data_IF_105550944904
#
_entry.id   IF_105550944904
#
_cell.length_a   1.000
_cell.length_b   1.000
_cell.length_c   1.000
_cell.angle_alpha   90.00
_cell.angle_beta   90.00
_cell.angle_gamma   90.00
#
_symmetry.space_group_name_H-M   'P 1'
#
loop_
_entity.id
_entity.type
_entity.pdbx_description
1 polymer ?
#
# COMPACT_ATOMS: atom_id res chain seq x y z
N UNK A 1 -1.53 -15.81 -16.62
CA UNK A 1 -0.09 -15.84 -16.80
C UNK A 1 0.87 -16.60 -16.85
N UNK A 2 0.93 -17.42 -16.04
CA UNK A 2 1.46 -18.88 -16.07
C UNK A 2 1.19 -19.76 -17.20
N UNK A 3 0.22 -20.07 -17.67
CA UNK A 3 -0.05 -20.74 -19.22
C UNK A 3 0.41 -19.85 -20.06
N UNK A 4 0.11 -18.25 -19.97
CA UNK A 4 0.44 -17.46 -21.15
C UNK A 4 1.98 -17.67 -21.67
N UNK A 5 2.52 -17.31 -20.19
CA UNK A 5 4.28 -16.75 -20.32
C UNK A 5 5.37 -18.15 -20.26
N UNK A 6 4.52 -19.58 -19.54
CA UNK A 6 5.51 -20.81 -19.41
C UNK A 6 6.37 -20.32 -18.08
N UNK A 7 5.91 -19.38 -17.27
CA UNK A 7 6.57 -18.98 -16.30
C UNK A 7 5.79 -18.79 -15.21
N UNK A 8 6.11 -19.83 -13.61
CA UNK A 8 5.78 -20.00 -12.37
C UNK A 8 5.90 -18.52 -11.66
N UNK A 9 4.87 -17.98 -11.42
CA UNK A 9 5.04 -16.58 -10.14
C UNK A 9 5.02 -17.18 -9.02
N UNK A 10 5.26 -18.40 -8.77
CA UNK A 10 4.86 -19.02 -7.16
C UNK A 10 3.52 -18.65 -6.29
N UNK A 11 2.31 -18.58 -7.09
CA UNK A 11 1.54 -18.06 -6.22
C UNK A 11 1.44 -19.09 -5.58
N UNK A 12 0.98 -19.12 -4.10
CA UNK A 12 0.72 -20.21 -3.25
C UNK A 12 -0.93 -19.39 -2.45
N UNK A 13 -2.07 -20.72 -3.08
CA UNK A 13 -3.29 -20.16 -2.19
C UNK A 13 -3.35 -20.79 -1.05
N UNK A 14 -2.93 -20.27 0.10
CA UNK A 14 -3.12 -20.62 1.57
C UNK A 14 -3.76 -19.95 2.18
N UNK A 15 -5.07 -18.78 1.62
CA UNK A 15 -5.65 -17.81 2.46
C UNK A 15 -5.49 -16.87 3.36
N UNK A 16 -5.92 -16.07 3.40
CA UNK A 16 -5.91 -14.59 4.19
C UNK A 16 -7.04 -14.65 5.37
N UNK A 17 -6.27 -14.53 6.50
CA UNK A 17 -7.27 -14.51 8.19
C UNK A 17 -6.91 -13.12 8.44
N UNK A 18 -7.91 -12.71 8.72
CA UNK A 18 -7.85 -11.29 9.06
C UNK A 18 -8.95 -11.51 10.61
N UNK A 19 -7.75 -11.05 11.67
CA UNK A 19 -8.33 -11.36 13.13
C UNK A 19 -9.11 -10.06 13.87
N UNK A 20 -10.01 -10.27 14.45
CA UNK A 20 -10.73 -8.74 15.28
C UNK A 20 -10.55 -9.67 16.50
N UNK A 21 -9.77 -8.50 17.17
CA UNK A 21 -9.87 -8.50 18.85
C UNK A 21 -10.81 -7.85 19.11
N UNK A 22 -11.84 -6.95 18.82
CA UNK A 22 -12.84 -6.15 19.50
C UNK A 22 -13.83 -6.55 18.34
N UNK A 23 -15.41 -5.55 19.06
CA UNK A 23 -16.63 -5.59 18.34
C UNK A 23 -16.48 -4.28 17.17
N UNK A 24 -16.09 -3.32 17.21
CA UNK A 24 -15.52 -2.47 16.25
C UNK A 24 -15.23 -2.82 14.93
N UNK A 25 -14.15 -3.99 15.20
CA UNK A 25 -13.45 -4.27 14.31
C UNK A 25 -14.43 -5.13 13.45
N UNK A 26 -15.64 -5.68 14.02
CA UNK A 26 -15.54 -7.35 13.62
C UNK A 26 -16.59 -6.41 12.77
N UNK A 27 -17.40 -5.44 13.48
CA UNK A 27 -18.68 -4.25 12.59
C UNK A 27 -17.83 -4.00 11.32
N UNK A 28 -16.23 -3.60 11.50
CA UNK A 28 -16.30 -2.39 9.68
C UNK A 28 -16.00 -4.00 8.98
N UNK A 29 -15.61 -5.26 9.81
CA UNK A 29 -15.69 -6.70 8.98
C UNK A 29 -16.88 -7.05 7.89
N UNK A 30 -17.94 -6.91 8.88
CA UNK A 30 -19.46 -6.91 8.46
C UNK A 30 -19.49 -6.05 6.94
N UNK A 31 -18.80 -4.49 7.06
CA UNK A 31 -19.46 -3.96 6.41
C UNK A 31 -18.18 -3.75 4.93
N UNK A 32 -16.86 -4.37 5.15
CA UNK A 32 -15.92 -4.98 4.29
C UNK A 32 -16.83 -5.89 3.48
N UNK A 33 -17.35 -6.75 3.95
CA UNK A 33 -18.06 -7.83 2.94
C UNK A 33 -19.20 -7.56 2.02
N UNK A 34 -19.67 -7.08 3.02
CA UNK A 34 -20.76 -6.38 2.14
C UNK A 34 -20.63 -5.49 1.24
N UNK A 35 -19.29 -5.11 0.58
CA UNK A 35 -18.74 -4.24 -0.44
C UNK A 35 -17.85 -5.35 -1.06
N UNK A 36 -17.12 -6.41 -0.40
CA UNK A 36 -16.83 -7.58 -1.41
C UNK A 36 -17.61 -8.51 -2.47
N UNK A 37 -18.91 -8.82 -1.55
CA UNK A 37 -19.67 -9.31 -2.50
C UNK A 37 -20.54 -8.51 -3.32
N UNK A 38 -20.23 -7.25 -3.59
CA UNK A 38 -20.44 -6.50 -5.22
C UNK A 38 -19.86 -6.88 -5.87
N UNK A 39 -18.27 -7.13 -5.46
CA UNK A 39 -17.63 -7.11 -6.81
C UNK A 39 -16.84 -8.77 -7.22
N UNK A 40 -17.90 -9.64 -6.11
CA UNK A 40 -17.52 -11.19 -6.22
C UNK A 40 -16.34 -11.34 -5.92
N UNK A 41 -16.06 -11.07 -4.04
CA UNK A 41 -14.87 -11.46 -3.67
C UNK A 41 -15.74 -11.94 -2.66
N UNK A 42 -15.06 -13.64 -2.59
CA UNK A 42 -16.20 -14.54 -1.41
C UNK A 42 -14.92 -14.14 -0.31
N UNK A 43 -15.96 -14.06 1.09
CA UNK A 43 -15.70 -13.48 2.53
C UNK A 43 -16.35 -14.78 3.41
N UNK A 44 -15.47 -15.07 4.09
CA UNK A 44 -16.09 -16.06 4.87
C UNK A 44 -15.82 -15.64 6.24
N UNK A 45 -16.86 -15.55 7.37
CA UNK A 45 -16.78 -15.65 9.03
C UNK A 45 -16.12 -16.63 9.44
N UNK A 46 -15.36 -16.34 9.94
CA UNK A 46 -14.69 -17.26 11.60
C UNK A 46 -15.28 -17.09 12.75
N UNK A 47 -15.05 -18.36 13.54
CA UNK A 47 -15.32 -17.92 15.14
C UNK A 47 -13.80 -18.30 15.41
N UNK A 48 -13.30 -17.92 16.49
CA UNK A 48 -11.81 -18.13 17.12
C UNK A 48 -11.73 -19.49 17.01
N UNK A 49 -12.44 -20.39 17.41
CA UNK A 49 -12.46 -21.90 17.39
C UNK A 49 -11.73 -22.17 15.73
N UNK A 50 -12.33 -21.82 14.73
CA UNK A 50 -12.10 -22.03 13.43
C UNK A 50 -11.01 -21.71 13.14
N UNK A 51 -10.59 -20.38 13.51
CA UNK A 51 -9.35 -19.95 13.37
C UNK A 51 -8.14 -20.85 13.83
N UNK A 52 -8.25 -21.60 15.44
CA UNK A 52 -7.48 -22.07 16.11
C UNK A 52 -7.27 -23.36 14.93
N UNK A 53 -8.43 -23.94 14.47
CA UNK A 53 -8.13 -25.32 13.45
C UNK A 53 -7.12 -25.01 12.11
N UNK A 54 -7.31 -23.62 11.21
CA UNK A 54 -6.53 -22.81 10.28
C UNK A 54 -5.01 -22.74 10.77
N UNK A 55 -4.94 -22.27 11.85
CA UNK A 55 -3.87 -21.72 12.61
C UNK A 55 -3.64 -21.80 14.15
N UNK A 56 -3.09 -23.14 13.96
CA UNK A 56 -2.52 -23.91 15.67
C UNK A 56 -1.98 -23.47 16.38
N UNK A 57 -1.50 -22.20 15.75
CA UNK A 57 0.01 -21.54 16.86
C UNK A 57 -0.55 -20.41 16.96
N UNK A 58 -1.69 -20.08 17.06
CA UNK A 58 -2.29 -18.67 16.82
C UNK A 58 -3.28 -18.74 18.65
N UNK A 59 -3.02 -17.76 19.21
CA UNK A 59 -3.71 -17.76 20.51
C UNK A 59 -5.01 -17.30 20.36
N UNK A 60 -6.42 -17.84 20.50
CA UNK A 60 -7.56 -17.31 19.71
C UNK A 60 -8.57 -16.69 21.06
N UNK A 61 -8.43 -16.80 22.09
CA UNK A 61 -8.74 -16.76 23.63
C UNK A 61 -9.74 -15.55 23.60
N UNK A 62 -8.77 -14.20 23.15
CA UNK A 62 -9.31 -13.26 23.17
C UNK A 62 -9.91 -12.33 21.95
N UNK A 63 -10.47 -13.45 20.80
CA UNK A 63 -10.49 -12.88 19.77
C UNK A 63 -12.26 -12.66 19.85
N UNK A 64 -13.05 -11.76 19.08
CA UNK A 64 -13.99 -11.51 18.60
C UNK A 64 -15.09 -12.48 17.83
N UNK A 65 -13.53 -12.35 16.29
CA UNK A 65 -13.79 -13.34 15.27
C UNK A 65 -12.66 -12.92 14.68
N UNK A 66 -13.10 -13.85 13.21
CA UNK A 66 -12.23 -12.85 12.12
C UNK A 66 -13.00 -13.18 10.71
N UNK A 67 -11.98 -12.79 9.66
CA UNK A 67 -12.78 -12.78 7.98
C UNK A 67 -11.56 -13.84 7.59
N UNK A 68 -12.02 -14.30 6.89
CA UNK A 68 -11.59 -15.64 5.82
C UNK A 68 -11.45 -14.83 4.26
N UNK A 69 -10.34 -14.71 3.53
CA UNK A 69 -10.76 -14.78 1.83
C UNK A 69 -9.63 -16.00 1.29
N UNK A 70 -10.44 -16.97 1.28
CA UNK A 70 -10.37 -18.41 0.79
C UNK A 70 -9.11 -18.74 -0.54
N UNK A 71 -9.43 -17.73 -1.39
CA UNK A 71 -8.82 -17.72 -2.57
C UNK A 71 -7.28 -17.11 -2.18
N UNK A 72 -7.32 -16.34 -1.75
CA UNK A 72 -6.20 -15.45 -1.34
C UNK A 72 -4.67 -16.45 -1.29
N UNK A 73 -4.09 -15.71 -1.06
CA UNK A 73 -2.53 -16.14 -0.61
C UNK A 73 -1.15 -15.49 -0.74
N UNK A 74 -0.14 -15.96 -1.48
CA UNK A 74 1.51 -15.00 -0.89
C UNK A 74 1.74 -15.67 -2.52
N UNK A 75 2.55 -14.80 -3.04
CA UNK A 75 3.76 -15.03 -4.37
C UNK A 75 4.64 -14.12 -4.99
N UNK A 76 5.72 -14.45 -5.38
CA UNK A 76 7.39 -14.15 -5.48
C UNK A 76 7.43 -12.64 -6.42
N UNK A 77 7.51 -11.82 -5.92
CA UNK A 77 7.31 -10.49 -6.62
C UNK A 77 8.31 -10.52 -7.67
N UNK A 78 9.42 -10.96 -6.92
CA UNK A 78 10.61 -10.97 -8.64
C UNK A 78 9.84 -11.43 -10.02
N UNK A 79 9.35 -12.80 -9.62
CA UNK A 79 8.78 -13.68 -10.73
C UNK A 79 7.73 -13.57 -11.42
N UNK A 80 6.49 -12.76 -10.98
CA UNK A 80 5.47 -12.21 -11.21
C UNK A 80 6.27 -10.94 -11.89
N UNK A 81 6.74 -10.24 -11.85
CA UNK A 81 7.41 -8.65 -12.41
C UNK A 81 8.15 -9.50 -13.83
N UNK A 82 9.15 -10.57 -13.93
CA UNK A 82 9.34 -11.33 -14.95
C UNK A 82 8.29 -11.84 -15.75
N UNK A 83 7.35 -12.33 -15.43
CA UNK A 83 6.14 -13.20 -15.92
C UNK A 83 5.55 -12.23 -16.85
N UNK A 84 5.07 -10.86 -16.30
CA UNK A 84 4.47 -9.73 -16.88
C UNK A 84 5.55 -9.09 -18.11
N UNK A 85 6.80 -8.96 -17.27
CA UNK A 85 7.44 -8.24 -18.49
C UNK A 85 7.68 -9.66 -20.07
N UNK A 86 7.51 -10.60 -19.41
CA UNK A 86 7.82 -11.92 -20.12
C UNK A 86 6.73 -12.27 -21.21
N UNK A 87 5.26 -11.79 -20.64
CA UNK A 87 3.79 -11.61 -21.59
C UNK A 87 3.93 -10.28 -22.59
N UNK A 88 4.38 -9.39 -22.35
CA UNK A 88 4.55 -7.99 -22.66
C UNK A 88 5.16 -7.94 -23.82
N UNK A 89 6.52 -8.70 -23.75
CA UNK A 89 7.24 -8.73 -24.59
C UNK A 89 6.77 -9.72 -25.76
N UNK A 90 5.70 -11.17 -25.52
CA UNK A 90 5.52 -11.74 -26.34
C UNK A 90 4.64 -11.11 -27.24
N UNK A 91 3.85 -9.77 -27.04
CA UNK A 91 2.67 -9.08 -27.44
C UNK A 91 3.78 -7.98 -28.38
N UNK A 92 4.82 -7.82 -28.29
CA UNK A 92 6.15 -7.02 -29.10
C UNK A 92 6.48 -5.62 -28.45
N UNK A 93 6.00 -5.46 -27.41
CA UNK A 93 6.38 -4.76 -26.30
C UNK A 93 8.11 -4.77 -26.37
N UNK A 94 8.75 -3.90 -26.54
CA UNK A 94 10.27 -3.29 -26.01
C UNK A 94 10.63 -3.21 -24.52
N UNK A 95 11.43 -3.90 -24.15
CA UNK A 95 11.58 -4.17 -22.11
C UNK A 95 13.57 -3.54 -22.50
N UNK A 96 14.30 -2.10 -22.23
CA UNK A 96 15.26 -1.92 -22.48
C UNK A 96 15.90 -1.74 -20.87
N UNK A 97 16.63 -2.47 -20.52
CA UNK A 97 17.29 -2.73 -19.31
C UNK A 97 18.09 -1.59 -19.31
N UNK A 98 18.94 -1.91 -17.67
CA UNK A 98 20.20 -0.05 -17.57
C UNK A 98 20.09 0.72 -18.49
N UNK A 99 18.69 1.15 -19.30
CA UNK A 99 18.89 2.26 -19.94
C UNK A 99 18.11 3.70 -19.00
N UNK A 100 18.60 4.48 -18.72
CA UNK A 100 18.31 6.01 -18.05
C UNK A 100 17.63 6.81 -18.43
N UNK A 101 16.48 7.63 -18.55
CA UNK A 101 15.75 8.70 -18.52
C UNK A 101 16.19 9.74 -18.24
N UNK A 102 17.05 10.71 -19.29
CA UNK A 102 17.39 12.08 -18.69
C UNK A 102 17.02 12.93 -18.82
N UNK A 103 15.79 13.07 -19.50
CA UNK A 103 14.77 14.62 -19.98
C UNK A 103 13.46 13.86 -20.43
N UNK A 104 12.64 14.65 -20.63
CA UNK A 104 11.55 14.79 -21.73
C UNK A 104 11.30 15.91 -22.06
N UNK A 105 10.38 15.84 -23.07
CA UNK A 105 9.92 17.15 -23.93
C UNK A 105 8.56 16.58 -24.27
N UNK A 106 7.72 17.80 -24.26
CA UNK A 106 6.58 17.81 -25.17
C UNK A 106 6.51 18.07 -26.70
N UNK A 107 6.32 17.94 -27.43
CA UNK A 107 6.09 18.11 -28.87
C UNK A 107 4.81 18.54 -29.13
N UNK A 108 4.46 18.66 -30.70
CA UNK A 108 3.03 19.37 -31.20
C UNK A 108 2.57 17.75 -31.07
N UNK A 109 2.78 16.48 -31.19
CA UNK A 109 1.65 15.40 -31.71
C UNK A 109 2.38 14.27 -30.41
N UNK A 110 3.46 14.63 -29.70
CA UNK A 110 3.65 13.36 -28.57
C UNK A 110 5.04 14.30 -27.74
N UNK A 111 6.18 13.36 -27.14
CA UNK A 111 7.23 13.50 -26.48
C UNK A 111 8.64 12.65 -27.17
N UNK A 112 9.89 13.61 -26.87
CA UNK A 112 10.74 13.01 -26.82
C UNK A 112 11.33 12.78 -25.81
N UNK A 113 11.80 11.81 -25.48
CA UNK A 113 12.10 10.85 -24.05
C UNK A 113 14.13 10.87 -24.59
N UNK A 114 14.79 11.60 -23.68
CA UNK A 114 15.94 11.41 -23.86
C UNK A 114 16.66 10.25 -23.10
N UNK A 115 17.79 9.54 -23.54
CA UNK A 115 18.03 8.47 -22.54
C UNK A 115 19.59 8.27 -22.88
N UNK A 116 20.15 7.66 -21.52
CA UNK A 116 21.81 7.57 -21.80
C UNK A 116 22.04 6.72 -23.13
N UNK A 117 21.02 6.09 -23.83
CA UNK A 117 21.36 5.51 -24.93
C UNK A 117 21.02 6.30 -26.30
N UNK A 118 20.61 7.03 -26.01
CA UNK A 118 19.82 7.64 -27.23
C UNK A 118 18.45 8.36 -27.10
N UNK A 119 17.88 9.03 -27.88
CA UNK A 119 16.13 9.47 -28.02
C UNK A 119 15.13 8.71 -28.56
N UNK A 120 13.96 8.46 -27.63
CA UNK A 120 13.04 7.77 -28.31
C UNK A 120 12.03 8.72 -28.60
N UNK A 121 11.05 8.75 -29.77
CA UNK A 121 9.86 9.37 -30.13
C UNK A 121 8.91 8.85 -30.07
N UNK A 122 7.83 9.37 -29.14
CA UNK A 122 6.69 8.25 -28.57
C UNK A 122 5.62 9.62 -28.81
N UNK A 123 3.90 9.05 -28.92
CA UNK A 123 2.99 9.63 -28.47
C UNK A 123 2.06 10.16 -27.26
N UNK A 124 2.81 8.83 -26.35
CA UNK A 124 2.38 8.49 -25.22
C UNK A 124 3.50 8.39 -23.97
N UNK A 125 3.22 9.07 -22.89
CA UNK A 125 4.71 8.74 -21.95
C UNK A 125 3.94 8.35 -20.61
N UNK A 126 4.23 7.33 -19.80
CA UNK A 126 3.74 6.19 -18.70
C UNK A 126 4.70 6.47 -17.71
N UNK A 127 4.59 7.28 -16.55
CA UNK A 127 5.62 7.43 -15.76
C UNK A 127 5.02 6.10 -14.45
N UNK A 128 6.10 5.23 -14.35
CA UNK A 128 6.12 4.17 -13.33
C UNK A 128 7.11 3.73 -12.51
N UNK A 129 7.39 5.32 -12.39
CA UNK A 129 9.04 5.02 -11.76
C UNK A 129 9.16 4.96 -10.15
N UNK A 130 8.10 4.66 -9.68
CA UNK A 130 8.01 4.11 -8.56
C UNK A 130 8.84 4.92 -6.82
N UNK A 131 9.59 5.00 -6.43
CA UNK A 131 10.61 5.48 -5.66
C UNK A 131 11.44 7.06 -6.15
N UNK A 132 11.29 7.03 -7.66
CA UNK A 132 11.89 8.22 -8.18
C UNK A 132 10.51 8.91 -9.10
N UNK A 133 9.28 8.74 -8.40
CA UNK A 133 7.81 9.32 -8.68
C UNK A 133 8.04 11.07 -8.95
N UNK A 134 8.74 11.27 -7.66
CA UNK A 134 9.12 12.87 -7.93
C UNK A 134 10.11 13.17 -9.18
N UNK A 135 11.56 13.12 -9.25
CA UNK A 135 12.33 12.76 -9.94
C UNK A 135 12.18 13.13 -11.09
N UNK A 136 11.03 12.09 -11.50
CA UNK A 136 10.40 12.11 -12.96
C UNK A 136 9.19 12.98 -13.23
N UNK A 137 8.27 13.11 -12.48
CA UNK A 137 7.39 14.44 -12.72
C UNK A 137 8.31 15.71 -12.56
N UNK A 138 9.46 15.81 -12.26
CA UNK A 138 9.73 16.89 -11.97
C UNK A 138 10.96 17.52 -13.44
N UNK A 139 11.21 16.24 -13.96
CA UNK A 139 11.51 16.43 -15.68
C UNK A 139 10.43 16.79 -16.66
N UNK A 140 9.20 16.96 -16.11
CA UNK A 140 8.43 17.71 -17.04
C UNK A 140 7.25 18.46 -16.20
N UNK A 141 7.66 19.29 -15.32
CA UNK A 141 6.79 19.97 -14.67
C UNK A 141 6.03 19.78 -13.34
N UNK A 142 6.05 18.81 -13.06
CA UNK A 142 4.46 17.86 -11.96
C UNK A 142 5.71 17.58 -10.73
N UNK A 143 4.74 18.00 -9.81
CA UNK A 143 5.01 17.74 -8.56
C UNK A 143 4.41 16.57 -8.20
N UNK A 144 4.43 15.16 -8.42
CA UNK A 144 3.75 14.06 -7.75
C UNK A 144 4.15 13.73 -6.78
N UNK A 145 2.54 13.75 -5.86
CA UNK A 145 2.70 13.40 -4.75
C UNK A 145 2.83 11.94 -3.95
N UNK A 146 4.29 11.27 -4.59
CA UNK A 146 4.62 10.28 -3.63
C UNK A 146 5.80 10.82 -2.72
N UNK A 147 5.69 10.08 -1.30
CA UNK A 147 7.31 10.60 -0.74
C UNK A 147 7.30 9.34 -0.18
N UNK A 148 8.47 8.12 -0.50
CA UNK A 148 8.57 6.85 0.20
C UNK A 148 8.32 7.02 1.86
N UNK A 149 8.24 5.52 2.78
CA UNK A 149 8.01 6.14 3.78
C UNK A 149 8.72 4.31 3.79
N UNK A 150 9.85 4.58 5.07
CA UNK A 150 10.15 3.27 5.84
C UNK A 150 9.58 2.20 5.99
N UNK A 151 9.67 0.73 5.88
CA UNK A 151 9.04 0.07 6.20
C UNK A 151 9.94 -1.41 6.55
N UNK A 152 9.61 -1.73 7.46
CA UNK A 152 10.14 -3.26 7.78
C UNK A 152 9.65 -4.34 8.16
N UNK A 153 9.95 -5.83 8.19
CA UNK A 153 10.11 -6.84 8.10
C UNK A 153 11.10 -7.89 9.27
N UNK A 154 10.21 -8.73 9.35
CA UNK A 154 10.93 -9.33 10.51
C UNK A 154 10.98 -11.02 9.67
N UNK A 155 12.36 -11.94 9.58
CA UNK A 155 12.26 -12.96 9.42
C UNK A 155 13.24 -14.01 10.52
N UNK A 156 12.24 -15.19 10.81
CA UNK A 156 12.58 -15.69 12.23
C UNK A 156 13.20 -17.01 11.68
N UNK A 157 14.52 -17.18 12.48
CA UNK A 157 14.70 -18.89 12.39
C UNK A 157 14.13 -19.62 12.26
N UNK A 158 14.12 -20.81 11.64
CA UNK A 158 13.22 -21.97 11.26
C UNK A 158 12.68 -22.93 12.77
N UNK A 159 11.71 -22.69 12.68
CA UNK A 159 11.04 -22.88 14.12
C UNK A 159 9.88 -24.94 13.84
N UNK A 160 10.87 -25.19 15.27
CA UNK A 160 10.36 -26.73 15.25
C UNK A 160 8.86 -27.56 14.89
N UNK A 161 8.01 -26.46 15.03
CA UNK A 161 6.61 -27.07 14.98
C UNK A 161 6.36 -26.79 13.59
N UNK A 162 6.44 -25.95 13.09
CA UNK A 162 6.40 -25.66 11.55
C UNK A 162 7.33 -26.33 10.36
N UNK A 163 8.30 -26.93 10.92
CA UNK A 163 9.05 -27.83 10.27
C UNK A 163 8.25 -29.25 10.47
N UNK A 164 7.59 -29.70 12.05
CA UNK A 164 7.10 -30.89 12.28
C UNK A 164 5.81 -31.06 11.19
N UNK A 165 5.23 -29.84 11.04
CA UNK A 165 3.81 -29.38 10.22
C UNK A 165 3.69 -29.82 8.72
N UNK A 166 5.15 -29.76 8.13
CA UNK A 166 5.96 -29.26 6.48
C UNK A 166 6.17 -31.24 6.69
N UNK A 167 6.83 -31.92 7.76
CA UNK A 167 6.93 -33.13 7.44
C UNK A 167 6.06 -34.14 7.50
N UNK A 168 4.89 -33.72 8.26
CA UNK A 168 3.70 -34.37 8.89
C UNK A 168 2.90 -34.30 7.29
N UNK A 169 3.00 -33.70 6.14
CA UNK A 169 2.48 -33.62 5.01
C UNK A 169 0.90 -32.57 5.16
N UNK A 170 1.20 -31.35 6.24
CA UNK A 170 0.31 -30.58 6.48
C UNK A 170 -0.03 -29.43 6.29
N UNK A 171 -0.94 -28.77 5.84
CA UNK A 171 -1.18 -27.75 4.94
C UNK A 171 -0.64 -26.54 5.80
N UNK A 172 0.26 -25.60 4.88
CA UNK A 172 0.99 -24.30 5.16
C UNK A 172 -0.02 -23.75 6.18
N UNK A 173 0.16 -22.76 7.01
CA UNK A 173 -0.65 -21.91 7.40
C UNK A 173 -1.17 -20.68 6.62
N UNK A 174 -2.44 -19.74 6.74
CA UNK A 174 -2.62 -18.98 5.82
C UNK A 174 -2.06 -18.06 6.13
N UNK A 175 -2.12 -16.59 5.29
CA UNK A 175 -1.35 -15.37 5.64
C UNK A 175 -2.38 -14.86 7.05
N UNK A 176 -1.92 -14.64 7.99
CA UNK A 176 -2.54 -13.92 9.22
C UNK A 176 -2.43 -12.65 9.50
N UNK A 177 -3.38 -11.84 9.71
CA UNK A 177 -3.25 -10.65 10.26
C UNK A 177 -4.21 -10.68 11.30
N UNK A 178 -3.29 -9.60 12.30
CA UNK A 178 -4.03 -9.21 13.42
C UNK A 178 -3.72 -7.49 13.38
N UNK A 179 -5.06 -7.01 12.90
CA UNK A 179 -5.32 -5.62 12.33
C UNK A 179 -5.27 -4.98 13.76
N UNK A 180 -5.84 -5.16 14.83
CA UNK A 180 -5.73 -4.40 15.87
C UNK A 180 -4.29 -4.40 17.16
N UNK A 181 -3.67 -4.89 16.26
CA UNK A 181 -1.82 -5.34 16.44
C UNK A 181 -1.40 -4.95 15.54
N UNK A 182 -1.34 -4.65 14.28
CA UNK A 182 -1.01 -3.93 13.25
C UNK A 182 0.43 -4.54 12.26
N UNK A 183 0.12 -5.82 12.20
CA UNK A 183 1.17 -6.34 11.67
C UNK A 183 0.32 -7.36 10.81
N UNK A 184 1.01 -8.19 9.93
CA UNK A 184 0.61 -9.47 9.40
C UNK A 184 1.61 -10.06 9.45
N UNK A 185 1.75 -11.65 9.17
CA UNK A 185 2.61 -13.09 9.24
C UNK A 185 1.95 -13.87 8.42
N UNK A 186 3.07 -14.68 8.28
CA UNK A 186 2.96 -15.95 7.34
C UNK A 186 4.17 -16.91 7.46
N UNK A 187 4.26 -17.99 6.93
CA UNK A 187 5.48 -19.08 7.09
C UNK A 187 6.54 -18.25 5.91
N UNK A 188 7.66 -18.32 5.87
CA UNK A 188 8.62 -18.29 5.53
C UNK A 188 9.88 -19.37 5.89
N UNK A 189 10.31 -20.20 4.84
CA UNK A 189 11.03 -20.63 4.60
C UNK A 189 11.73 -21.76 6.30
N UNK A 190 10.37 -21.85 6.61
CA UNK A 190 10.29 -22.58 8.38
C UNK A 190 10.34 -22.50 9.22
N UNK A 191 10.75 -20.86 9.31
CA UNK A 191 10.06 -19.81 10.15
C UNK A 191 9.10 -19.11 10.07
N UNK A 192 9.00 -18.11 10.37
CA UNK A 192 7.82 -17.11 10.30
C UNK A 192 8.44 -15.73 9.64
N UNK A 193 7.75 -14.61 8.93
CA UNK A 193 7.68 -13.78 8.56
C UNK A 193 6.97 -12.63 9.72
N UNK A 194 7.25 -11.29 9.72
CA UNK A 194 6.31 -10.30 10.84
C UNK A 194 6.76 -9.54 10.13
N UNK A 195 5.32 -8.33 9.45
CA UNK A 195 5.48 -7.11 8.94
C UNK A 195 4.42 -6.39 9.72
N UNK A 196 5.34 -5.42 10.07
CA UNK A 196 4.12 -4.64 11.01
C UNK A 196 3.92 -3.39 10.26
N UNK A 197 2.66 -2.51 10.43
CA UNK A 197 2.98 -1.17 10.13
C UNK A 197 3.09 0.04 11.29
N UNK A 198 4.34 0.19 11.72
CA UNK A 198 4.75 0.74 13.02
C UNK A 198 3.90 2.76 13.19
N UNK A 199 4.14 2.67 14.03
CA UNK A 199 4.22 4.79 14.32
C UNK A 199 5.24 4.82 14.36
N UNK A 200 5.21 5.99 13.30
CA UNK A 200 6.34 6.65 13.54
C UNK A 200 7.71 6.79 12.80
N UNK A 201 7.27 5.49 11.54
CA UNK A 201 7.89 5.10 10.60
C UNK A 201 8.37 6.44 9.98
N UNK A 202 9.98 6.83 10.01
CA UNK A 202 9.47 8.52 8.76
C UNK A 202 9.79 7.89 7.32
N UNK A 203 9.55 9.56 6.98
CA UNK A 203 9.47 9.07 5.57
C UNK A 203 10.85 9.38 4.76
N UNK A 204 11.20 8.53 4.01
CA UNK A 204 12.84 8.26 3.40
C UNK A 204 12.63 9.31 2.06
N UNK A 205 13.38 9.62 1.57
CA UNK A 205 13.89 10.06 0.05
C UNK A 205 13.16 11.72 0.12
N UNK A 206 13.16 11.95 0.70
CA UNK A 206 12.29 13.33 0.91
C UNK A 206 12.80 14.01 -0.60
N UNK A 207 13.85 14.62 -0.77
CA UNK A 207 14.48 15.08 -1.86
C UNK A 207 14.99 14.54 -2.86
N UNK A 208 14.14 13.15 -3.04
CA UNK A 208 14.33 11.50 -3.62
C UNK A 208 15.45 10.98 -3.59
N UNK A 209 15.45 9.39 -3.96
CA UNK A 209 16.43 8.65 -3.65
C UNK A 209 17.65 9.04 -4.84
N UNK A 210 18.94 8.76 -4.05
CA UNK A 210 20.14 9.36 -5.00
C UNK A 210 19.76 8.64 -6.63
N UNK A 211 20.26 9.07 -7.92
CA UNK A 211 20.49 8.43 -9.13
C UNK A 211 21.05 7.32 -9.34
N UNK A 212 22.00 6.74 -8.44
CA UNK A 212 22.35 5.17 -8.61
C UNK A 212 22.07 4.43 -7.39
N UNK A 213 20.96 4.88 -6.47
CA UNK A 213 20.07 4.13 -5.97
C UNK A 213 20.13 2.53 -6.05
N UNK A 214 20.22 1.51 -5.62
CA UNK A 214 20.13 0.04 -5.97
C UNK A 214 19.81 -0.64 -5.02
N UNK A 215 19.05 -1.58 -4.61
CA UNK A 215 18.96 -2.68 -3.67
C UNK A 215 18.94 -1.76 -2.30
N UNK A 216 18.43 -0.43 -1.87
CA UNK A 216 19.20 0.19 -0.91
C UNK A 216 18.27 -0.46 0.25
N UNK A 217 18.37 -0.74 1.78
CA UNK A 217 18.31 -0.97 2.70
C UNK A 217 18.58 0.10 3.66
N UNK A 218 18.15 0.32 4.79
CA UNK A 218 18.14 1.22 5.75
C UNK A 218 18.42 0.33 7.03
N UNK A 219 19.09 0.75 7.98
CA UNK A 219 19.50 0.34 9.04
C UNK A 219 17.73 0.21 9.72
N UNK A 220 18.09 -0.99 10.47
CA UNK A 220 16.96 -1.42 11.28
C UNK A 220 16.34 -0.67 12.61
N UNK A 221 15.19 -0.44 13.00
CA UNK A 221 15.04 0.18 13.86
C UNK A 221 13.76 -0.66 14.85
N UNK A 222 14.78 -1.31 16.28
CA UNK A 222 14.26 -2.48 17.03
C UNK A 222 13.14 -1.36 18.03
N UNK A 223 13.33 -0.10 18.24
CA UNK A 223 12.79 0.37 19.17
C UNK A 223 10.85 0.75 18.16
N UNK A 224 11.30 1.13 17.22
CA UNK A 224 9.69 0.78 16.31
C UNK A 224 9.21 -0.44 16.38
N UNK A 225 9.79 -1.39 16.50
CA UNK A 225 9.63 -2.83 16.10
C UNK A 225 9.25 -3.72 17.31
N UNK A 226 9.33 -3.23 18.68
CA UNK A 226 8.98 -3.99 19.77
C UNK A 226 7.98 -4.12 20.09
N UNK A 227 6.73 -3.10 20.11
CA UNK A 227 5.23 -3.22 20.28
C UNK A 227 4.96 -4.25 19.80
N UNK A 228 5.19 -4.23 18.21
CA UNK A 228 4.76 -5.19 17.01
C UNK A 228 5.05 -7.00 17.36
N UNK A 229 6.58 -6.60 18.09
CA UNK A 229 7.29 -7.87 18.23
C UNK A 229 6.28 -8.70 19.33
N UNK A 230 5.81 -7.80 20.84
CA UNK A 230 5.23 -8.29 22.09
C UNK A 230 3.54 -8.20 21.90
N UNK A 231 3.31 -7.63 20.61
CA UNK A 231 1.92 -8.25 20.12
C UNK A 231 2.17 -9.76 19.38
N UNK A 232 3.11 -9.86 18.34
CA UNK A 232 3.23 -10.97 17.51
C UNK A 232 3.46 -12.16 18.33
N UNK A 233 4.47 -11.77 19.58
CA UNK A 233 4.20 -12.91 20.28
C UNK A 233 3.16 -13.20 21.42
N UNK A 234 2.41 -12.36 22.03
CA UNK A 234 1.12 -13.02 22.62
C UNK A 234 0.10 -13.21 21.41
N UNK A 235 -0.05 -13.06 20.49
CA UNK A 235 -0.73 -13.86 19.31
C UNK A 235 0.00 -15.00 18.76
N UNK A 236 0.79 -15.14 18.65
CA UNK A 236 1.80 -16.15 18.08
C UNK A 236 2.43 -16.94 18.99
N UNK A 237 2.90 -17.41 20.31
CA UNK A 237 3.66 -17.51 20.88
C UNK A 237 5.33 -18.20 20.02
N UNK A 238 4.83 -18.79 19.10
CA UNK A 238 6.00 -19.82 18.66
C UNK A 238 6.87 -18.80 17.49
N UNK A 239 6.55 -17.51 17.79
CA UNK A 239 7.06 -16.48 17.11
C UNK A 239 8.31 -15.93 17.92
N UNK A 240 8.10 -15.99 19.60
CA UNK A 240 9.44 -15.69 20.13
C UNK A 240 10.70 -16.70 20.70
N UNK A 241 9.80 -18.45 20.09
CA UNK A 241 10.73 -19.15 20.68
C UNK A 241 11.94 -19.49 19.82
N UNK A 242 11.78 -18.61 18.95
CA UNK A 242 13.02 -18.69 17.95
C UNK A 242 13.84 -17.77 17.66
N UNK A 243 15.37 -17.16 17.29
CA UNK A 243 15.71 -16.44 16.57
C UNK A 243 15.24 -15.57 15.66
N UNK A 244 15.84 -14.15 15.64
CA UNK A 244 15.49 -13.16 14.38
C UNK A 244 16.67 -13.58 13.97
N UNK A 245 16.57 -13.81 12.49
CA UNK A 245 17.32 -14.40 11.14
C UNK A 245 17.50 -13.27 10.74
N UNK A 246 17.00 -12.14 10.08
CA UNK A 246 16.71 -10.31 9.51
C UNK A 246 16.09 -9.53 9.93
N UNK A 247 16.09 -8.74 9.69
CA UNK A 247 15.19 -7.45 9.30
C UNK A 247 15.29 -6.74 8.34
N UNK A 248 14.68 -6.38 7.59
CA UNK A 248 14.69 -5.75 6.03
C UNK A 248 13.86 -4.72 6.64
N UNK A 249 14.51 -3.23 5.93
CA UNK A 249 13.95 -1.99 6.48
C UNK A 249 14.32 -1.21 5.11
N UNK A 250 12.88 -1.11 4.38
CA UNK A 250 12.96 -0.33 3.05
C UNK A 250 12.41 0.52 2.69
N UNK A 251 12.91 1.80 1.38
CA UNK A 251 10.94 2.33 1.07
C UNK A 251 10.45 1.57 0.53
N UNK A 252 9.05 2.09 0.76
CA UNK A 252 7.94 1.38 0.61
C UNK A 252 7.19 3.21 -0.43
N UNK A 253 6.99 3.08 -1.90
CA UNK A 253 6.05 4.11 -2.29
C UNK A 253 4.37 4.55 -0.94
N UNK A 254 4.62 5.78 -1.00
CA UNK A 254 3.72 6.43 -0.36
C UNK A 254 3.15 7.90 -0.97
N UNK A 255 1.23 8.18 -0.71
CA UNK A 255 0.68 8.84 -1.17
C UNK A 255 -0.24 9.47 -0.09
N UNK A 256 -0.61 10.44 0.07
CA UNK A 256 -1.58 11.27 1.68
C UNK A 256 -2.72 10.44 1.82
N UNK A 257 -3.16 9.33 1.47
CA UNK A 257 -4.39 8.46 1.43
C UNK A 257 -4.23 7.13 1.48
N UNK A 258 -2.73 6.60 1.17
CA UNK A 258 -2.18 5.52 0.82
C UNK A 258 -3.00 4.95 -0.54
N UNK A 259 -3.46 5.42 -1.38
CA UNK A 259 -3.75 4.74 -2.86
C UNK A 259 -3.06 5.34 -3.67
N UNK A 260 -3.10 4.40 -4.62
CA UNK A 260 -2.28 4.85 -6.12
C UNK A 260 -2.49 6.09 -6.54
N UNK A 261 -2.15 6.50 -7.59
CA UNK A 261 -2.39 7.76 -8.29
C UNK A 261 -1.96 6.96 -9.85
N UNK A 262 -2.77 7.23 -10.63
CA UNK A 262 -3.52 5.91 -11.60
C UNK A 262 -4.54 7.25 -12.54
N UNK A 263 -4.00 7.66 -13.61
CA UNK A 263 -4.79 8.40 -14.98
C UNK A 263 -3.54 9.00 -15.36
N UNK A 264 -4.43 10.14 -16.47
CA UNK A 264 -3.71 10.96 -17.02
C UNK A 264 -3.43 12.49 -16.03
N UNK A 265 -1.65 13.20 -16.55
CA UNK A 265 -1.33 14.02 -15.45
C UNK A 265 -2.14 15.38 -16.11
N UNK A 266 -2.44 16.22 -15.24
CA UNK A 266 -2.70 17.28 -15.35
C UNK A 266 -1.97 18.21 -16.13
N UNK A 267 -2.26 18.99 -16.86
CA UNK A 267 -1.66 20.24 -17.74
C UNK A 267 -0.56 19.53 -18.90
N UNK A 268 -0.85 18.44 -18.99
CA UNK A 268 -0.08 17.75 -19.95
C UNK A 268 -0.85 16.89 -20.80
N UNK A 269 -0.47 17.17 -22.16
CA UNK A 269 -1.25 16.20 -23.38
C UNK A 269 -0.32 14.38 -23.32
N UNK A 270 -1.07 13.44 -23.07
CA UNK A 270 -0.63 12.10 -23.18
C UNK A 270 0.64 11.77 -22.37
N UNK A 271 0.46 12.16 -21.38
CA UNK A 271 0.97 12.03 -20.55
C UNK A 271 0.51 11.19 -19.36
N UNK A 272 1.03 10.17 -18.27
CA UNK A 272 0.24 9.47 -17.98
C UNK A 272 0.93 9.24 -16.52
N UNK A 273 0.36 9.03 -14.94
CA UNK A 273 0.89 8.61 -14.34
C UNK A 273 0.04 7.10 -13.59
N UNK A 274 1.49 6.49 -13.19
CA UNK A 274 1.38 5.12 -12.54
C UNK A 274 1.71 4.74 -11.72
N UNK A 275 1.57 5.71 -10.28
CA UNK A 275 2.61 5.92 -8.94
C UNK A 275 2.11 5.63 -7.73
N UNK A 276 2.97 5.42 -7.04
CA UNK A 276 2.72 5.57 -5.52
C UNK A 276 1.88 4.25 -4.70
N UNK A 277 2.43 3.00 -5.44
CA UNK A 277 1.52 1.76 -5.02
C UNK A 277 2.52 1.23 -3.84
N UNK A 278 1.43 1.53 -2.43
CA UNK A 278 2.06 1.18 -1.33
C UNK A 278 1.59 -0.50 -1.37
N UNK A 279 0.65 -0.74 -1.47
CA UNK A 279 0.05 -2.19 -1.97
C UNK A 279 0.35 -2.28 -3.64
N UNK A 280 1.58 -2.89 -4.13
CA UNK A 280 2.00 -2.63 -5.24
C UNK A 280 1.41 -4.41 -6.32
N UNK A 281 1.76 -4.73 -5.59
CA UNK A 281 1.24 -6.31 -6.18
C UNK A 281 -0.38 -6.83 -6.36
N UNK A 282 -0.55 -6.31 -5.10
CA UNK A 282 -2.30 -6.56 -4.81
C UNK A 282 -3.33 -5.23 -6.38
N UNK A 283 -2.69 -4.24 -6.47
CA UNK A 283 -3.11 -3.33 -7.06
C UNK A 283 -2.79 -3.35 -8.54
N UNK A 284 -1.65 -3.92 -8.60
CA UNK A 284 -0.48 -3.94 -10.07
C UNK A 284 -1.80 -4.14 -10.93
N UNK A 285 -1.84 -5.29 -11.30
CA UNK A 285 -2.82 -6.20 -12.70
C UNK A 285 -4.01 -5.16 -12.61
N UNK A 286 -5.24 -4.53 -11.86
CA UNK A 286 -6.19 -3.66 -11.81
C UNK A 286 -5.73 -2.31 -12.68
N UNK A 287 -4.44 -1.71 -11.99
CA UNK A 287 -4.22 -0.42 -11.66
C UNK A 287 -3.39 -0.42 -13.33
N UNK A 288 -3.03 -1.62 -13.96
CA UNK A 288 -2.12 -1.68 -14.98
C UNK A 288 -3.18 -1.82 -16.58
N UNK A 289 -4.02 -2.63 -16.17
CA UNK A 289 -5.41 -2.99 -17.25
C UNK A 289 -6.21 -1.86 -17.49
N UNK A 290 -6.82 -0.86 -16.06
CA UNK A 290 -7.74 0.31 -16.18
C UNK A 290 -7.17 1.16 -16.75
N UNK A 291 -5.42 1.31 -16.86
CA UNK A 291 -4.82 2.84 -17.78
C UNK A 291 -4.64 1.95 -18.80
N UNK A 292 -4.41 0.95 -19.34
CA UNK A 292 -4.37 0.54 -20.81
C UNK A 292 -5.66 0.99 -21.62
N UNK A 293 -6.74 0.41 -20.82
CA UNK A 293 -7.77 0.92 -21.71
C UNK A 293 -7.97 2.24 -21.72
N UNK A 294 -8.22 2.94 -20.63
CA UNK A 294 -8.10 4.71 -20.25
C UNK A 294 -7.15 5.62 -21.94
N UNK A 295 -6.56 4.72 -22.10
CA UNK A 295 -5.16 5.15 -22.93
C UNK A 295 -5.56 4.93 -24.34
N UNK A 296 -6.20 3.82 -24.37
CA UNK A 296 -6.43 2.81 -25.66
C UNK A 296 -8.08 3.43 -26.06
N UNK A 297 -8.87 3.62 -25.12
CA UNK A 297 -10.17 4.00 -25.45
C UNK A 297 -11.07 5.11 -24.99
N UNK A 298 -9.94 5.82 -24.38
CA UNK A 298 -10.61 7.42 -24.10
C UNK A 298 -10.63 7.48 -22.66
N UNK A 299 -11.12 6.15 -21.66
CA UNK A 299 -11.92 6.40 -20.86
C UNK A 299 -12.02 4.47 -19.73
N UNK A 300 -11.51 5.16 -18.56
CA UNK A 300 -11.77 3.52 -17.48
C UNK A 300 -13.03 3.30 -17.83
N UNK A 301 -13.17 1.52 -17.56
CA UNK A 301 -14.13 0.68 -17.42
C UNK A 301 -15.13 0.86 -15.86
N UNK A 302 -14.32 1.63 -15.19
CA UNK A 302 -14.46 1.76 -13.69
C UNK A 302 -14.37 2.92 -12.99
N UNK A 303 -14.99 2.95 -12.19
CA UNK A 303 -15.04 4.75 -11.25
C UNK A 303 -13.42 4.79 -11.01
N UNK A 304 -12.51 5.42 -11.60
CA UNK A 304 -11.05 5.94 -10.49
C UNK A 304 -11.12 6.89 -9.97
N UNK A 305 -11.86 7.57 -9.41
CA UNK A 305 -11.92 8.67 -8.66
C UNK A 305 -11.06 8.78 -7.63
N UNK A 306 -11.00 7.83 -6.53
CA UNK A 306 -10.40 7.09 -5.86
C UNK A 306 -8.56 7.01 -6.07
N UNK A 307 -8.49 7.11 -7.18
CA UNK A 307 -7.23 6.93 -7.52
C UNK A 307 -6.34 7.81 -8.72
N UNK A 308 -7.44 8.72 -9.08
CA UNK A 308 -7.19 9.83 -10.25
C UNK A 308 -6.23 10.66 -10.20
N UNK A 309 -5.40 11.38 -10.72
CA UNK A 309 -4.31 11.92 -10.26
C UNK A 309 -4.87 13.70 -9.96
N UNK A 310 -5.57 14.28 -10.78
CA UNK A 310 -6.24 15.51 -10.39
C UNK A 310 -7.20 15.89 -8.88
N UNK A 311 -7.24 14.56 -7.87
CA UNK A 311 -7.17 14.75 -6.51
C UNK A 311 -6.33 15.06 -5.52
N UNK A 312 -4.99 15.75 -6.28
CA UNK A 312 -4.11 16.23 -6.05
C UNK A 312 -3.38 17.12 -6.15
N UNK A 313 -3.09 18.52 -5.86
CA UNK A 313 -2.68 19.75 -6.81
C UNK A 313 -1.71 20.51 -6.45
N UNK A 314 -1.07 21.70 -6.30
CA UNK A 314 0.03 22.43 -5.86
C UNK A 314 -0.04 22.22 -4.14
N UNK A 315 -1.18 22.16 -3.46
CA UNK A 315 -0.87 21.93 -2.22
C UNK A 315 -0.35 20.77 -1.46
N UNK A 316 -0.10 20.30 -2.32
CA UNK A 316 0.95 19.01 -1.56
C UNK A 316 2.13 19.32 -1.84
N UNK A 317 2.91 19.88 -0.89
CA UNK A 317 3.94 20.23 -0.99
C UNK A 317 4.90 19.24 0.00
N UNK A 318 6.13 18.98 -0.27
CA UNK A 318 6.84 18.06 0.17
C UNK A 318 6.78 17.79 1.95
N UNK A 319 6.42 19.29 2.73
CA UNK A 319 6.10 19.21 4.11
C UNK A 319 4.48 18.29 4.63
N UNK A 320 3.18 18.77 3.63
CA UNK A 320 2.63 18.21 3.95
C UNK A 320 2.93 16.66 3.16
N UNK A 321 3.24 16.33 2.60
CA UNK A 321 2.79 14.90 1.99
C UNK A 321 4.22 13.74 3.27
N UNK A 322 5.37 14.47 3.13
CA UNK A 322 6.01 14.11 4.62
C UNK A 322 4.75 13.63 5.78
N UNK A 323 4.36 14.62 6.41
CA UNK A 323 3.34 14.57 7.94
C UNK A 323 2.60 13.20 7.28
N UNK A 324 1.78 13.80 6.11
CA UNK A 324 0.52 12.96 5.65
C UNK A 324 0.98 11.32 5.17
N UNK A 325 1.68 10.96 4.74
CA UNK A 325 2.58 9.62 4.13
C UNK A 325 2.83 9.34 5.70
N UNK A 326 3.22 9.38 6.45
CA UNK A 326 4.09 9.00 7.54
C UNK A 326 2.79 8.69 8.65
N UNK A 327 1.26 9.78 8.52
CA UNK A 327 0.17 9.67 9.38
C UNK A 327 -0.43 8.21 8.63
N UNK A 328 -0.85 8.22 7.38
CA UNK A 328 -1.28 7.01 5.98
C UNK A 328 -1.05 5.79 6.44
N UNK A 329 0.80 5.64 6.58
CA UNK A 329 1.39 4.47 7.14
C UNK A 329 0.84 3.79 8.36
N UNK A 330 1.12 4.71 9.36
CA UNK A 330 0.70 4.18 10.82
C UNK A 330 -0.94 3.70 10.80
N UNK A 331 -1.44 4.54 10.09
CA UNK A 331 -3.20 4.46 10.26
C UNK A 331 -3.62 3.29 8.97
N UNK A 332 -2.61 2.59 8.51
CA UNK A 332 -3.23 1.38 7.62
C UNK A 332 -4.37 0.58 7.95
N UNK A 333 -4.21 0.29 9.28
CA UNK A 333 -4.86 -1.24 9.96
C UNK A 333 -6.07 -0.57 11.15
N UNK A 334 -5.52 0.66 11.25
CA UNK A 334 -6.58 1.48 12.58
C UNK A 334 -8.28 1.31 11.92
N UNK A 335 -9.06 1.05 12.53
CA UNK A 335 -10.76 1.23 12.50
C UNK A 335 -10.69 2.36 12.13
N UNK A 336 -11.32 2.92 10.97
CA UNK A 336 -12.07 4.34 10.51
C UNK A 336 -13.50 4.06 11.01
N UNK A 337 -13.04 5.26 12.15
CA UNK A 337 -14.31 6.12 12.66
C UNK A 337 -16.00 6.39 11.29
N UNK A 338 -16.69 7.10 11.27
CA UNK A 338 -17.46 7.78 10.07
C UNK A 338 -17.22 9.23 10.87
N UNK A 339 -16.96 10.13 10.05
CA UNK A 339 -16.59 11.20 10.13
C UNK A 339 -15.25 11.84 10.63
N UNK A 340 -14.77 10.52 10.95
CA UNK A 340 -13.19 10.34 11.43
C UNK A 340 -12.27 11.23 10.62
N UNK A 341 -11.11 12.76 10.75
CA UNK A 341 -10.27 13.44 10.94
C UNK A 341 -9.12 12.99 10.90
N UNK A 342 -8.06 13.00 9.84
CA UNK A 342 -6.46 12.57 10.37
C UNK A 342 -6.27 13.86 10.52
N UNK A 343 -5.28 14.46 11.42
CA UNK A 343 -4.91 15.48 12.10
C UNK A 343 -3.58 16.56 11.39
N UNK A 344 -2.74 15.27 10.72
CA UNK A 344 -1.57 15.78 10.02
C UNK A 344 -1.77 16.51 9.37
N UNK A 345 -0.21 17.71 9.01
CA UNK A 345 -0.70 18.93 8.21
C UNK A 345 -1.63 19.62 8.08
N UNK A 346 -2.74 19.75 9.08
CA UNK A 346 -3.94 20.63 9.44
C UNK A 346 -3.24 21.30 10.51
N UNK A 347 -4.25 22.96 10.01
CA UNK A 347 -4.50 22.95 8.61
C UNK A 347 -4.02 23.23 7.83
N UNK A 348 -4.59 23.42 6.17
CA UNK A 348 -3.59 23.57 5.12
C UNK A 348 -3.89 24.92 4.33
N UNK A 349 -5.16 24.54 3.94
CA UNK A 349 -5.63 25.97 3.13
C UNK A 349 -7.08 25.92 3.94
N UNK A 350 -7.67 27.17 4.08
CA UNK A 350 -8.79 27.88 4.87
C UNK A 350 -9.57 29.04 3.96
N UNK A 351 -10.76 28.93 4.22
CA UNK A 351 -11.53 29.44 3.23
C UNK A 351 -11.41 31.50 4.28
N UNK A 352 -11.60 32.43 3.68
CA UNK A 352 -11.46 34.15 4.84
C UNK A 352 -12.24 33.99 5.63
N UNK A 353 -13.46 32.68 5.75
CA UNK A 353 -14.33 32.81 7.44
C UNK A 353 -13.98 31.67 7.89
N UNK A 354 -12.82 31.18 7.65
CA UNK A 354 -12.54 29.84 8.90
C UNK A 354 -12.27 30.23 10.49
N UNK A 355 -11.61 31.25 10.76
CA UNK A 355 -11.66 31.48 11.84
C UNK A 355 -12.75 31.65 12.89
N UNK A 356 -13.42 32.86 11.80
CA UNK A 356 -14.86 33.11 12.49
C UNK A 356 -16.16 31.89 12.88
N UNK A 357 -16.22 30.94 11.52
CA UNK A 357 -16.22 29.57 11.89
C UNK A 357 -15.94 28.82 12.71
N UNK A 358 -14.73 29.00 13.00
CA UNK A 358 -14.00 27.79 13.97
C UNK A 358 -14.59 28.61 16.03
N UNK A 359 -14.35 30.06 15.93
CA UNK A 359 -15.20 30.64 17.19
C UNK A 359 -16.61 30.60 17.02
N UNK A 360 -17.68 29.89 16.24
CA UNK A 360 -18.37 29.37 16.36
C UNK A 360 -18.87 28.06 16.74
N UNK A 361 -17.64 27.44 17.17
CA UNK A 361 -17.72 25.85 17.16
C UNK A 361 -17.84 25.13 16.25
N UNK A 362 -17.22 25.55 15.23
CA UNK A 362 -17.63 24.59 13.83
C UNK A 362 -16.09 23.74 13.89
N UNK A 363 -16.16 22.39 13.85
CA UNK A 363 -15.54 20.85 13.66
C UNK A 363 -15.25 20.95 12.16
N UNK A 364 -13.88 20.73 11.61
CA UNK A 364 -14.00 20.90 10.29
C UNK A 364 -12.96 19.44 9.83
N UNK A 365 -13.42 19.44 8.35
CA UNK A 365 -12.85 17.95 7.77
C UNK A 365 -12.12 18.99 6.65
N UNK A 366 -11.32 18.00 5.74
CA UNK A 366 -10.55 18.02 5.17
C UNK A 366 -10.70 17.73 3.79
N UNK A 367 -10.90 18.41 3.08
CA UNK A 367 -10.93 18.18 1.25
C UNK A 367 -10.19 18.69 0.45
N UNK A 368 -9.21 18.46 -0.31
CA UNK A 368 -7.93 18.37 -0.96
C UNK A 368 -7.41 19.44 -0.63
N UNK A 369 -7.08 19.47 0.61
CA UNK A 369 -6.18 20.55 1.44
C UNK A 369 -7.35 21.58 1.64
N UNK A 370 -8.50 21.54 1.66
CA UNK A 370 -9.59 22.95 2.19
C UNK A 370 -10.31 22.23 3.66
N UNK A 371 -9.69 23.21 4.51
CA UNK A 371 -11.11 22.79 5.69
C UNK A 371 -12.47 23.72 5.50
N UNK A 372 -12.92 22.18 5.83
CA UNK A 372 -14.37 22.12 5.48
C UNK A 372 -15.53 22.07 7.45
N UNK A 373 -16.15 22.59 7.24
CA UNK A 373 -16.88 22.83 8.37
C UNK A 373 -17.92 21.42 8.31
N UNK A 374 -17.95 20.56 8.73
CA UNK A 374 -18.18 18.74 8.69
C UNK A 374 -19.80 19.41 9.42
N UNK A 375 -19.92 19.94 10.91
CA UNK A 375 -20.71 20.54 11.82
C UNK A 375 -20.48 21.35 12.44
N UNK A 376 -21.15 22.03 13.57
CA UNK A 376 -20.89 23.16 14.32
C UNK A 376 -21.38 22.76 15.51
N UNK A 377 -20.29 22.19 16.34
CA UNK A 377 -20.46 21.73 17.77
C UNK A 377 -21.20 22.83 18.94
N UNK A 378 -22.15 22.04 19.38
CA UNK A 378 -22.92 22.60 20.51
C UNK A 378 -22.14 22.92 22.18
N UNK A 379 -22.36 22.88 23.31
CA UNK A 379 -21.56 23.15 23.91
C UNK A 379 -21.25 21.70 24.82
N UNK A 380 -20.41 21.40 24.90
CA UNK A 380 -20.11 19.82 25.42
C UNK A 380 -20.21 19.08 24.44
N UNK A 381 -19.93 19.17 23.08
CA UNK A 381 -19.83 18.07 21.86
C UNK A 381 -18.36 18.35 21.52
N UNK A 382 -17.48 17.06 21.75
CA UNK A 382 -16.59 17.13 21.02
C UNK A 382 -16.27 16.59 19.91
N UNK A 383 -15.50 16.00 19.00
CA UNK A 383 -15.38 15.24 18.04
C UNK A 383 -14.67 13.94 18.80
N UNK A 384 -15.06 12.89 18.68
CA UNK A 384 -14.56 11.94 18.75
C UNK A 384 -13.42 11.21 17.97
N UNK A 385 -12.51 11.07 18.42
CA UNK A 385 -11.59 10.40 17.51
C UNK A 385 -11.38 9.15 17.28
#
# INVERSE_FOLDING_TARGET
LEEETGKNVGFSVVSNIRLASTKDRMDEYHQYAGVARTIGVDVKFLKPEQVKEIWPLCHTDDLVGAIQHPEDGYIQPADLTQALATGARNRGAEIYRNTTVLSMRQTKDGWIVETDKGSIECEHVISCSGNFARQTGEMVGLDIPVIPVEHQYIVTEPHPAIQKRKKDGLPEMGVLRDSDSRWYMREEAGGLILGPYEDGAPACYVEGPSKNSEYELFQEDLDRLAPHIEGAIHRVPAFGEVGVKKVYNGAICYTPDGNPIVGPAWGLKNFWINEGHSFGITAAGGAGWQLAEWIVDGEPTIDMLGVEPRRYGNYATKSYLKAKNEEAYSHVFIVHYPDEERPAARPLRTAPCYERMKNLGAVFGQKFGWERPNFFATDGMEQKD
#
